data_IF_303250350031
#
_entry.id   IF_303250350031
#
_cell.length_a   1.000
_cell.length_b   1.000
_cell.length_c   1.000
_cell.angle_alpha   90.00
_cell.angle_beta   90.00
_cell.angle_gamma   90.00
#
_symmetry.space_group_name_H-M   'P 1'
#
loop_
_entity.id
_entity.type
_entity.pdbx_description
1 polymer ?
#
# COMPACT_ATOMS: atom_id res chain seq x y z
N UNK A 1 -23.36 -6.65 4.47
CA UNK A 1 -23.75 -7.52 3.21
C UNK A 1 -22.94 -6.90 1.78
N UNK A 2 -21.80 -7.70 1.46
CA UNK A 2 -21.13 -7.46 0.37
C UNK A 2 -21.90 -8.34 -0.58
N UNK A 3 -22.60 -7.36 -1.59
CA UNK A 3 -22.78 -7.78 -2.71
C UNK A 3 -21.77 -8.18 -3.83
N UNK A 4 -21.37 -9.34 -3.70
CA UNK A 4 -20.97 -10.20 -5.20
C UNK A 4 -21.94 -10.15 -6.12
N UNK A 5 -21.82 -9.70 -7.32
CA UNK A 5 -22.64 -9.28 -8.68
C UNK A 5 -21.32 -10.02 -9.48
N UNK A 6 -21.60 -11.64 -9.05
CA UNK A 6 -21.27 -11.80 -10.36
C UNK A 6 -22.02 -12.33 -11.84
N UNK A 7 -22.34 -11.28 -12.69
CA UNK A 7 -22.46 -11.83 -13.81
C UNK A 7 -21.53 -11.97 -15.12
N UNK A 8 -21.74 -13.51 -15.57
CA UNK A 8 -20.96 -13.97 -16.71
C UNK A 8 -21.51 -13.41 -18.12
N UNK A 9 -20.85 -12.74 -18.60
CA UNK A 9 -20.85 -12.67 -20.52
C UNK A 9 -19.63 -12.25 -20.53
N UNK A 10 -18.66 -12.68 -21.67
CA UNK A 10 -17.85 -12.40 -22.77
C UNK A 10 -17.91 -10.83 -23.17
N UNK A 11 -16.76 -10.33 -23.36
CA UNK A 11 -16.54 -9.69 -24.31
C UNK A 11 -15.09 -8.99 -24.32
N UNK A 12 -14.40 -9.14 -25.99
CA UNK A 12 -13.30 -8.28 -26.48
C UNK A 12 -12.82 -7.08 -26.03
N UNK A 13 -12.17 -6.24 -25.70
CA UNK A 13 -11.48 -5.22 -25.73
C UNK A 13 -11.69 -4.78 -23.97
N UNK A 14 -10.90 -5.55 -22.80
CA UNK A 14 -9.48 -5.20 -23.06
C UNK A 14 -8.76 -4.78 -21.67
N UNK A 15 -9.30 -4.21 -20.75
CA UNK A 15 -8.93 -3.32 -19.08
C UNK A 15 -9.43 -4.57 -18.00
N UNK A 16 -8.43 -5.25 -17.72
CA UNK A 16 -8.16 -6.26 -17.09
C UNK A 16 -9.38 -5.72 -15.16
N UNK A 17 -10.12 -6.88 -15.06
CA UNK A 17 -10.56 -6.62 -13.78
C UNK A 17 -9.84 -6.89 -12.44
N UNK A 18 -9.65 -5.51 -12.19
CA UNK A 18 -8.77 -5.38 -10.89
C UNK A 18 -9.62 -6.41 -9.98
N UNK A 19 -9.07 -7.72 -9.50
CA UNK A 19 -9.75 -8.78 -8.36
C UNK A 19 -8.81 -7.92 -7.23
N UNK A 20 -9.70 -8.01 -6.15
CA UNK A 20 -8.76 -7.84 -4.88
C UNK A 20 -8.17 -8.86 -4.08
N UNK A 21 -7.32 -8.68 -4.09
CA UNK A 21 -7.01 -9.96 -3.16
C UNK A 21 -7.24 -10.30 -1.83
N UNK A 22 -7.59 -10.97 -1.05
CA UNK A 22 -8.45 -11.25 0.12
C UNK A 22 -6.69 -11.45 1.07
N UNK A 23 -5.71 -12.56 0.79
CA UNK A 23 -4.58 -12.11 1.36
C UNK A 23 -4.03 -11.60 1.61
N UNK A 24 -3.63 -9.99 1.06
CA UNK A 24 -3.11 -9.02 0.76
C UNK A 24 -3.99 -8.02 1.92
N UNK A 25 -5.42 -8.28 2.22
CA UNK A 25 -6.31 -7.26 2.94
C UNK A 25 -6.06 -7.55 4.30
N UNK A 26 -6.05 -9.52 4.27
CA UNK A 26 -6.15 -9.76 5.27
C UNK A 26 -4.44 -9.52 6.49
N UNK A 27 -3.49 -9.36 5.48
CA UNK A 27 -2.21 -9.01 6.35
C UNK A 27 -2.29 -7.81 6.17
N UNK A 28 -2.71 -6.76 5.45
CA UNK A 28 -2.75 -5.86 5.81
C UNK A 28 -3.99 -5.25 7.26
N UNK A 29 -4.58 -5.99 7.54
CA UNK A 29 -5.56 -6.36 8.68
C UNK A 29 -4.58 -6.58 9.86
N UNK A 30 -3.59 -7.49 9.72
CA UNK A 30 -3.15 -8.30 11.02
C UNK A 30 -2.30 -7.45 11.43
N UNK A 31 -1.48 -6.19 10.28
CA UNK A 31 -0.40 -5.55 10.32
C UNK A 31 -1.16 -4.10 11.19
N UNK A 32 -2.07 -3.92 10.66
CA UNK A 32 -3.09 -2.37 12.00
C UNK A 32 -3.30 -2.98 12.77
N UNK A 33 -3.65 -4.24 13.12
CA UNK A 33 -3.82 -4.95 14.74
C UNK A 33 -2.34 -5.01 15.63
N UNK A 34 -1.24 -5.34 14.75
CA UNK A 34 0.08 -5.63 15.30
C UNK A 34 0.52 -3.72 15.89
N UNK A 35 0.51 -2.73 14.95
CA UNK A 35 0.53 -1.68 15.16
C UNK A 35 0.16 -1.22 15.95
N UNK A 36 -0.91 -1.80 16.84
CA UNK A 36 -2.06 -0.78 17.59
C UNK A 36 -2.93 -0.16 16.77
N UNK A 37 -3.17 -0.03 15.46
CA UNK A 37 -4.28 1.02 14.51
C UNK A 37 -5.43 1.09 14.74
N UNK A 38 -6.32 1.58 14.69
CA UNK A 38 -7.92 1.56 14.75
C UNK A 38 -8.41 1.11 13.32
N UNK A 39 -8.60 0.29 12.96
CA UNK A 39 -9.28 -0.02 11.65
C UNK A 39 -10.14 0.25 11.15
N UNK A 40 -10.50 0.66 10.11
CA UNK A 40 -11.93 1.93 9.62
C UNK A 40 -12.65 0.39 8.90
N UNK A 41 -14.24 1.24 9.38
CA UNK A 41 -14.72 -0.03 8.90
C UNK A 41 -15.31 0.13 7.48
N UNK A 42 -15.08 1.15 6.65
CA UNK A 42 -15.24 1.06 5.08
C UNK A 42 -13.81 1.34 4.85
N UNK A 43 -13.55 1.13 4.01
CA UNK A 43 -12.14 1.29 2.94
C UNK A 43 -12.22 1.62 1.66
N UNK A 44 -11.82 2.07 0.80
CA UNK A 44 -11.59 2.38 -0.90
C UNK A 44 -10.93 2.66 -1.53
N UNK A 45 -10.61 2.53 -2.84
CA UNK A 45 -9.73 2.97 -3.39
C UNK A 45 -9.48 3.60 -4.47
N UNK A 46 -8.71 4.47 -4.52
CA UNK A 46 -8.82 5.39 -5.28
C UNK A 46 -7.95 5.71 -6.57
N UNK A 47 -7.78 6.13 -7.44
CA UNK A 47 -7.30 6.65 -8.82
C UNK A 47 -6.42 7.46 -8.24
N UNK A 48 -4.99 7.47 -8.38
CA UNK A 48 -3.82 8.50 -8.34
C UNK A 48 -3.64 8.70 -10.00
N UNK A 49 -4.08 9.44 -10.24
CA UNK A 49 -3.69 9.68 -12.27
C UNK A 49 -1.57 10.17 -12.06
N UNK A 50 -1.15 9.68 -12.95
CA UNK A 50 0.43 10.79 -13.18
C UNK A 50 0.43 9.61 -14.62
N UNK A 51 1.35 9.90 -15.24
CA UNK A 51 2.33 9.54 -16.53
C UNK A 51 3.23 9.07 -16.13
N UNK A 52 4.06 7.99 -16.37
CA UNK A 52 5.25 7.20 -16.23
C UNK A 52 5.39 6.03 -17.31
N UNK A 53 6.46 5.88 -17.63
CA UNK A 53 6.90 4.76 -18.94
C UNK A 53 6.36 3.41 -18.10
N UNK A 54 6.21 3.34 -17.03
CA UNK A 54 6.36 2.21 -16.18
C UNK A 54 4.78 1.55 -16.06
N UNK A 55 3.70 3.02 -16.28
CA UNK A 55 2.48 2.83 -15.68
C UNK A 55 1.21 2.62 -16.97
N UNK A 56 1.22 1.60 -17.35
CA UNK A 56 0.80 1.52 -18.46
C UNK A 56 -0.86 1.92 -18.53
N UNK A 57 -1.62 1.84 -17.41
CA UNK A 57 -2.77 2.58 -17.14
C UNK A 57 -2.81 3.74 -16.66
N UNK A 58 -1.81 4.75 -16.57
CA UNK A 58 -1.76 6.00 -16.48
C UNK A 58 -2.20 6.67 -15.05
N UNK A 59 -2.64 5.61 -14.35
CA UNK A 59 -2.77 5.70 -12.82
C UNK A 59 -2.71 4.58 -11.91
N UNK A 60 -2.25 5.16 -10.67
CA UNK A 60 -2.16 4.04 -9.45
C UNK A 60 -3.56 4.00 -8.35
N UNK A 61 -3.45 2.64 -7.88
CA UNK A 61 -4.57 2.15 -7.52
C UNK A 61 -3.80 2.66 -5.75
N UNK A 62 -5.02 3.53 -4.71
CA UNK A 62 -4.55 3.65 -3.88
C UNK A 62 -5.35 3.47 -2.97
N UNK A 63 -5.20 3.72 -1.03
CA UNK A 63 -6.30 4.22 -0.48
C UNK A 63 -6.20 5.96 0.17
N UNK A 64 -5.92 6.87 -0.54
CA UNK A 64 -5.81 8.26 -0.38
C UNK A 64 -6.72 8.47 0.82
N UNK A 65 -8.00 8.66 -0.21
CA UNK A 65 -9.42 8.94 0.78
C UNK A 65 -9.84 8.47 2.19
N UNK A 66 -9.77 7.29 2.33
CA UNK A 66 -10.17 5.60 2.94
C UNK A 66 -9.00 5.35 3.55
N UNK A 67 -8.42 5.27 3.72
CA UNK A 67 -7.42 4.47 4.25
C UNK A 67 -7.99 3.22 5.03
N UNK A 68 -7.19 1.57 5.08
CA UNK A 68 -7.68 0.13 5.68
C UNK A 68 -7.67 0.46 7.67
N UNK A 69 -6.31 1.52 7.74
CA UNK A 69 -6.47 1.80 9.62
C UNK A 69 -5.96 3.63 9.37
N UNK A 70 -6.32 3.72 10.72
CA UNK A 70 -5.90 5.02 11.34
C UNK A 70 -5.04 5.04 12.80
N UNK A 71 -4.32 5.98 12.85
CA UNK A 71 -3.64 6.17 14.05
C UNK A 71 -2.74 4.36 14.55
N UNK A 72 -2.31 4.58 15.85
CA UNK A 72 -1.66 3.81 15.85
C UNK A 72 0.24 3.99 16.72
N UNK A 73 0.36 3.04 17.29
CA UNK A 73 1.67 3.30 18.24
C UNK A 73 2.89 2.28 17.66
N UNK A 74 4.16 2.83 17.46
CA UNK A 74 5.28 2.00 18.29
C UNK A 74 6.08 2.68 18.82
N UNK A 75 6.67 1.23 19.68
CA UNK A 75 7.32 1.48 20.84
C UNK A 75 8.50 0.56 20.55
N UNK A 76 9.65 1.33 20.92
CA UNK A 76 11.52 0.24 20.56
C UNK A 76 11.82 1.36 21.24
N UNK A 77 13.29 -0.17 21.49
CA UNK A 77 14.55 0.54 22.20
C UNK A 77 15.10 1.64 21.13
N UNK A 78 15.60 2.85 21.60
CA UNK A 78 17.16 3.54 21.01
C UNK A 78 18.47 2.47 21.73
N UNK A 79 19.78 2.41 21.20
CA UNK A 79 20.81 2.07 21.43
C UNK A 79 21.74 3.61 21.17
N UNK A 80 22.47 4.26 21.70
CA UNK A 80 23.34 5.19 20.84
C UNK A 80 24.77 4.25 20.85
N UNK A 81 25.40 4.13 19.81
CA UNK A 81 26.50 3.66 19.90
C UNK A 81 27.97 4.42 20.23
N UNK A 82 28.88 3.80 21.34
CA UNK A 82 29.59 4.60 21.60
C UNK A 82 29.51 5.16 23.31
N UNK A 83 28.39 5.01 23.36
CA UNK A 83 27.87 5.53 24.92
C UNK A 83 27.75 4.63 25.06
N UNK A 84 27.94 3.55 26.91
CA UNK A 84 27.48 3.26 27.97
C UNK A 84 26.11 3.70 28.25
N UNK A 85 24.98 4.04 28.14
CA UNK A 85 23.70 4.53 28.26
C UNK A 85 22.96 3.67 28.39
N UNK A 86 21.81 3.44 29.35
CA UNK A 86 20.80 2.50 28.71
C UNK A 86 19.83 2.56 28.00
N UNK A 87 19.30 1.45 27.08
CA UNK A 87 18.88 2.17 26.09
C UNK A 87 17.40 3.04 26.46
N UNK A 88 17.54 3.61 25.59
CA UNK A 88 15.93 4.20 26.04
C UNK A 88 14.44 4.28 25.19
N UNK A 89 13.18 4.43 25.66
CA UNK A 89 12.46 3.78 24.83
C UNK A 89 11.96 4.92 23.65
N UNK A 90 11.45 4.76 22.97
CA UNK A 90 11.22 5.64 22.03
C UNK A 90 10.01 5.71 21.58
N UNK A 91 8.64 6.27 21.61
CA UNK A 91 7.28 5.89 20.71
C UNK A 91 7.02 6.71 19.29
N UNK A 92 6.95 6.00 18.54
CA UNK A 92 6.12 6.47 17.13
C UNK A 92 4.79 6.77 17.19
N UNK A 93 4.74 7.37 16.49
CA UNK A 93 2.89 7.51 15.84
C UNK A 93 2.71 7.12 14.72
N UNK A 94 1.68 6.15 14.01
CA UNK A 94 1.45 5.54 12.77
C UNK A 94 0.21 6.52 12.89
N UNK A 95 0.12 7.50 11.62
CA UNK A 95 -0.77 8.58 11.13
C UNK A 95 -1.93 7.13 10.15
N UNK A 96 -1.34 6.55 9.29
CA UNK A 96 -2.50 5.67 8.43
C UNK A 96 -2.22 4.37 7.90
N UNK A 97 -2.66 3.61 7.49
CA UNK A 97 -2.01 1.91 6.74
C UNK A 97 -3.20 2.14 5.26
N UNK A 98 -2.40 2.29 4.40
CA UNK A 98 -2.92 1.75 3.24
C UNK A 98 -2.42 1.02 2.61
N UNK A 99 -3.59 0.06 1.36
CA UNK A 99 -3.20 -0.82 0.29
C UNK A 99 -2.72 -0.26 -0.91
N UNK A 100 -1.63 -0.31 -1.47
CA UNK A 100 -1.50 0.43 -2.98
C UNK A 100 -1.05 -1.04 -4.33
N UNK A 101 -1.27 -0.76 -5.25
CA UNK A 101 -0.68 -1.29 -6.27
C UNK A 101 0.68 -0.81 -6.49
N UNK A 102 1.47 -1.27 -6.63
CA UNK A 102 3.35 -1.04 -6.83
C UNK A 102 3.14 -1.05 -8.24
N UNK A 103 4.24 -0.36 -8.41
CA UNK A 103 4.71 0.42 -9.75
C UNK A 103 5.75 -0.62 -10.51
N UNK A 104 5.37 -0.95 -11.53
CA UNK A 104 6.97 -1.75 -12.65
C UNK A 104 7.71 -0.83 -12.07
N UNK A 105 8.76 -2.07 -12.04
CA UNK A 105 10.40 -1.28 -12.50
C UNK A 105 11.21 -0.80 -13.56
N UNK A 106 11.28 0.19 -13.54
CA UNK A 106 11.93 0.89 -14.85
C UNK A 106 13.26 0.46 -14.78
N UNK A 107 13.86 -0.32 -15.55
CA UNK A 107 14.75 -0.74 -16.46
C UNK A 107 15.36 0.64 -16.88
N UNK A 108 16.71 1.94 -16.63
CA UNK A 108 17.65 2.40 -17.65
C UNK A 108 18.48 2.01 -17.88
N UNK A 109 18.35 1.79 -19.18
CA UNK A 109 19.89 1.09 -19.59
C UNK A 109 20.47 2.24 -20.56
N UNK A 110 21.71 2.86 -19.58
CA UNK A 110 22.58 3.48 -19.95
C UNK A 110 23.43 3.21 -21.37
N UNK A 111 23.69 1.75 -21.66
CA UNK A 111 23.90 1.80 -22.73
C UNK A 111 23.42 1.86 -24.15
N UNK A 112 22.76 3.18 -24.32
CA UNK A 112 22.65 3.90 -26.16
C UNK A 112 23.14 4.68 -26.11
N UNK A 113 24.53 5.48 -25.81
CA UNK A 113 25.55 6.15 -26.65
C UNK A 113 25.78 5.43 -27.82
N UNK A 114 24.80 5.01 -28.66
CA UNK A 114 25.27 4.47 -29.77
C UNK A 114 25.75 5.41 -30.67
N UNK A 115 26.90 6.24 -30.94
CA UNK A 115 27.53 6.81 -31.89
C UNK A 115 26.94 8.28 -32.32
#
# INVERSE_FOLDING_TARGET
TCRDRFMSSTSLQGLIRCVLNRSCVEAGVLTALALNCTLNPVSTFDRKHYFYADLPAGYQITQQRCPLARGGEVQFQIYTPGVHKEPYLRKVQIHQLQLEQDSGKSLHDPANNRS
#
